data_IF_100774828451
#
_entry.id   IF_100774828451
#
_cell.length_a   1.000
_cell.length_b   1.000
_cell.length_c   1.000
_cell.angle_alpha   90.00
_cell.angle_beta   90.00
_cell.angle_gamma   90.00
#
_symmetry.space_group_name_H-M   'P 1'
#
loop_
_entity.id
_entity.type
_entity.pdbx_description
1 polymer ?
#
# COMPACT_ATOMS: atom_id res chain seq x y z
N UNK A 1 -16.66 -4.06 -47.18
CA UNK A 1 -16.01 -3.05 -45.83
C UNK A 1 -17.74 -2.67 -45.25
N UNK A 2 -17.79 -3.31 -44.10
CA UNK A 2 -18.81 -3.36 -42.98
C UNK A 2 -18.58 -2.28 -42.28
N UNK A 3 -19.07 -1.10 -42.51
CA UNK A 3 -18.59 -0.08 -41.06
C UNK A 3 -19.60 -0.46 -39.79
N UNK A 4 -19.03 -1.19 -38.99
CA UNK A 4 -19.75 -1.38 -37.63
C UNK A 4 -19.66 -0.13 -36.72
N UNK A 5 -21.36 0.16 -36.84
CA UNK A 5 -21.69 1.20 -36.27
C UNK A 5 -22.14 1.29 -34.79
N UNK A 6 -20.77 1.44 -34.05
CA UNK A 6 -21.14 1.66 -32.53
C UNK A 6 -22.13 2.07 -32.06
N UNK A 7 -23.72 1.83 -32.09
CA UNK A 7 -24.35 2.11 -31.61
C UNK A 7 -25.03 1.99 -29.88
N UNK A 8 -24.05 2.65 -29.31
CA UNK A 8 -24.57 3.09 -27.43
C UNK A 8 -25.08 3.81 -27.50
N UNK A 9 -26.28 3.03 -26.70
CA UNK A 9 -27.90 4.17 -26.18
C UNK A 9 -27.43 5.30 -25.43
N UNK A 10 -28.07 6.17 -25.47
CA UNK A 10 -28.55 7.28 -25.09
C UNK A 10 -28.41 6.83 -23.38
N UNK A 11 -28.59 6.06 -23.13
CA UNK A 11 -29.07 5.30 -21.59
C UNK A 11 -27.30 4.72 -21.04
N UNK A 12 -26.63 4.32 -21.74
CA UNK A 12 -25.52 3.98 -21.92
C UNK A 12 -24.29 4.50 -21.81
N UNK A 13 -24.87 6.29 -21.95
CA UNK A 13 -24.26 6.97 -22.46
C UNK A 13 -23.97 8.02 -21.04
N UNK A 14 -24.92 7.83 -20.77
CA UNK A 14 -25.75 8.26 -19.40
C UNK A 14 -25.04 7.45 -18.01
N UNK A 15 -25.23 6.13 -18.35
CA UNK A 15 -24.50 5.26 -16.93
C UNK A 15 -22.65 5.89 -17.06
N UNK A 16 -22.11 5.71 -18.15
CA UNK A 16 -20.69 5.99 -18.39
C UNK A 16 -20.43 7.01 -17.78
N UNK A 17 -21.30 7.58 -18.34
CA UNK A 17 -20.92 9.23 -17.69
C UNK A 17 -20.91 9.64 -16.07
N UNK A 18 -22.29 9.28 -15.24
CA UNK A 18 -21.99 8.96 -13.92
C UNK A 18 -21.23 8.34 -13.43
N UNK A 19 -21.12 7.00 -14.14
CA UNK A 19 -19.56 6.43 -13.34
C UNK A 19 -18.44 7.37 -13.63
N UNK A 20 -17.85 7.69 -14.72
CA UNK A 20 -16.64 8.91 -14.88
C UNK A 20 -16.80 10.02 -13.96
N UNK A 21 -17.64 10.74 -13.59
CA UNK A 21 -18.30 11.50 -12.31
C UNK A 21 -17.33 10.94 -11.28
N UNK A 22 -18.47 10.37 -10.52
CA UNK A 22 -18.10 9.06 -9.54
C UNK A 22 -16.91 8.75 -9.19
N UNK A 23 -15.98 8.06 -10.19
CA UNK A 23 -14.37 8.16 -10.05
C UNK A 23 -13.38 9.56 -10.04
N UNK A 24 -14.27 10.11 -10.91
CA UNK A 24 -13.37 11.29 -10.86
C UNK A 24 -13.07 12.34 -9.76
N UNK A 25 -14.35 11.94 -8.87
CA UNK A 25 -15.23 12.44 -7.39
C UNK A 25 -14.15 11.75 -6.17
N UNK A 26 -13.81 10.48 -6.55
CA UNK A 26 -13.11 9.41 -5.66
C UNK A 26 -11.48 9.94 -5.87
N UNK A 27 -11.20 10.23 -6.99
CA UNK A 27 -9.76 11.03 -7.32
C UNK A 27 -9.26 12.15 -6.56
N UNK A 28 -10.56 12.51 -6.88
CA UNK A 28 -10.25 14.36 -6.48
C UNK A 28 -9.85 14.70 -4.74
N UNK A 29 -10.85 13.24 -4.09
CA UNK A 29 -11.16 12.93 -2.29
C UNK A 29 -9.66 12.35 -1.86
N UNK A 30 -9.30 11.53 -2.63
CA UNK A 30 -7.84 11.03 -2.66
C UNK A 30 -6.89 12.01 -3.05
N UNK A 31 -6.97 12.68 -3.77
CA UNK A 31 -5.88 13.83 -4.14
C UNK A 31 -5.86 14.27 -2.45
N UNK A 32 -6.78 15.05 -2.37
CA UNK A 32 -7.00 16.02 -1.42
C UNK A 32 -6.48 15.61 -0.15
N UNK A 33 -6.73 14.21 0.57
CA UNK A 33 -6.85 13.56 1.64
C UNK A 33 -4.88 13.05 1.73
N UNK A 34 -4.36 12.68 0.89
CA UNK A 34 -3.12 12.65 0.52
C UNK A 34 -2.53 13.77 0.83
N UNK A 35 -2.52 14.82 0.11
CA UNK A 35 -2.09 16.18 0.23
C UNK A 35 -2.03 16.84 1.93
N UNK A 36 -3.66 16.78 2.47
CA UNK A 36 -4.10 16.42 3.66
C UNK A 36 -2.31 16.27 4.67
N UNK A 37 -2.72 15.04 4.25
CA UNK A 37 -1.72 14.20 5.20
C UNK A 37 0.19 14.26 5.14
N UNK A 38 0.12 15.08 3.64
CA UNK A 38 1.81 15.25 3.62
C UNK A 38 1.90 17.00 4.15
N UNK A 39 0.68 17.38 4.50
CA UNK A 39 1.17 18.86 5.04
C UNK A 39 0.93 18.81 6.37
N UNK A 40 0.18 18.14 6.86
CA UNK A 40 0.16 17.72 8.64
C UNK A 40 0.87 18.28 9.34
N UNK A 41 0.31 19.43 10.43
CA UNK A 41 1.35 19.89 10.83
C UNK A 41 2.03 18.70 12.27
N UNK A 42 1.16 18.06 12.36
CA UNK A 42 1.81 16.60 13.57
C UNK A 42 1.72 15.24 12.84
N UNK A 43 2.44 14.30 13.36
CA UNK A 43 2.39 12.89 12.72
C UNK A 43 0.58 12.74 13.37
N UNK A 44 0.20 12.73 14.05
CA UNK A 44 -1.04 12.33 14.47
C UNK A 44 -1.90 12.55 13.80
N UNK A 45 -1.64 13.95 13.49
CA UNK A 45 -2.65 14.58 12.30
C UNK A 45 -3.03 13.83 10.86
N UNK A 46 -1.60 13.72 10.61
CA UNK A 46 -1.14 12.75 9.29
C UNK A 46 -1.82 11.37 9.04
N UNK A 47 -1.69 10.67 10.75
CA UNK A 47 -2.38 9.34 10.34
C UNK A 47 -3.78 9.53 10.01
N UNK A 48 -4.90 10.40 10.74
CA UNK A 48 -6.41 10.30 10.72
C UNK A 48 -6.12 10.85 9.35
N UNK A 49 -5.79 11.67 8.93
CA UNK A 49 -5.69 12.02 7.03
C UNK A 49 -5.49 10.58 6.16
N UNK A 50 -4.40 10.40 6.34
CA UNK A 50 -4.08 8.54 5.82
C UNK A 50 -5.39 7.15 5.75
N UNK A 51 -5.29 7.29 7.35
CA UNK A 51 -7.03 6.48 7.20
C UNK A 51 -7.73 6.85 6.18
N UNK A 52 -8.24 8.32 5.98
CA UNK A 52 -9.37 8.55 5.32
C UNK A 52 -8.81 8.17 3.84
N UNK A 53 -7.36 8.90 3.38
CA UNK A 53 -6.99 7.99 2.55
C UNK A 53 -7.24 6.86 2.10
N UNK A 54 -6.94 5.65 3.08
CA UNK A 54 -6.81 4.30 2.95
C UNK A 54 -8.77 3.94 2.40
N UNK A 55 -9.44 4.36 2.96
CA UNK A 55 -11.17 4.40 2.87
C UNK A 55 -11.36 4.72 1.38
N UNK A 56 -10.57 6.23 1.00
CA UNK A 56 -11.02 6.56 -0.22
C UNK A 56 -10.20 5.52 -1.76
N UNK A 57 -9.04 5.22 -1.01
CA UNK A 57 -8.29 4.38 -2.06
C UNK A 57 -9.43 2.63 -1.73
N UNK A 58 -9.77 2.54 -0.74
CA UNK A 58 -10.82 0.93 -1.27
C UNK A 58 -12.06 1.76 -2.04
N UNK A 59 -12.64 2.28 -1.53
CA UNK A 59 -13.73 2.95 -2.60
C UNK A 59 -13.70 3.00 -3.91
N UNK A 60 -12.22 3.14 -4.40
CA UNK A 60 -11.69 3.53 -5.78
C UNK A 60 -11.09 2.21 -6.07
N UNK A 61 -11.24 1.38 -5.72
CA UNK A 61 -10.68 0.66 -5.64
C UNK A 61 -11.76 -0.59 -6.32
N UNK A 62 -13.02 -0.73 -5.61
CA UNK A 62 -14.34 -1.01 -5.50
C UNK A 62 -14.59 -0.87 -6.86
N UNK A 63 -14.78 0.92 -7.21
CA UNK A 63 -16.02 1.35 -8.27
C UNK A 63 -14.70 1.04 -9.63
N UNK A 64 -13.51 0.87 -9.64
CA UNK A 64 -12.52 0.19 -10.36
C UNK A 64 -12.65 -1.06 -10.83
N UNK A 65 -12.76 -1.96 -9.97
CA UNK A 65 -13.37 -3.08 -10.48
C UNK A 65 -14.37 -3.45 -11.34
N UNK A 66 -15.11 -3.06 -11.20
CA UNK A 66 -16.39 -2.81 -12.12
C UNK A 66 -16.12 -2.44 -13.39
N UNK A 67 -15.01 -1.89 -13.86
CA UNK A 67 -14.79 -1.06 -15.34
C UNK A 67 -13.82 -2.08 -16.07
N UNK A 68 -13.10 -2.05 -15.28
CA UNK A 68 -11.50 -2.90 -16.04
C UNK A 68 -10.54 -3.61 -14.59
N UNK A 69 -10.61 -4.68 -14.57
CA UNK A 69 -9.90 -5.00 -13.18
C UNK A 69 -8.12 -4.90 -13.95
N UNK A 70 -7.79 -5.22 -15.46
CA UNK A 70 -6.89 -5.56 -15.72
C UNK A 70 -6.14 -4.25 -15.73
N UNK A 71 -6.33 -2.80 -16.04
CA UNK A 71 -5.64 -2.03 -15.81
C UNK A 71 -6.21 -1.20 -14.05
N UNK A 72 -7.08 -1.16 -13.61
CA UNK A 72 -7.24 -1.03 -12.35
C UNK A 72 -6.46 -1.40 -11.24
N UNK A 73 -6.07 -3.00 -11.52
CA UNK A 73 -4.87 -3.74 -10.24
C UNK A 73 -3.98 -2.65 -10.21
N UNK A 74 -3.31 -2.97 -11.70
CA UNK A 74 -1.79 -2.08 -11.20
C UNK A 74 -2.18 -0.70 -10.48
N UNK A 75 -2.75 -0.32 -10.70
CA UNK A 75 -2.38 1.14 -10.51
C UNK A 75 -3.02 1.36 -8.87
N UNK A 76 -3.85 0.53 -8.42
CA UNK A 76 -4.14 0.45 -6.87
C UNK A 76 -3.31 -0.22 -6.40
N UNK A 77 -2.57 -1.02 -6.66
CA UNK A 77 -1.44 -1.63 -5.76
C UNK A 77 -0.49 -0.66 -5.53
N UNK A 78 0.29 0.21 -7.36
CA UNK A 78 0.29 1.14 -6.56
C UNK A 78 0.90 2.18 -5.34
N UNK A 79 -0.63 2.52 -5.74
CA UNK A 79 -1.12 3.91 -4.82
C UNK A 79 -1.14 3.21 -3.00
N UNK A 80 -1.68 1.54 -3.18
CA UNK A 80 -1.76 0.91 -1.78
C UNK A 80 -0.22 0.73 -1.04
N UNK A 81 0.67 0.68 -1.94
CA UNK A 81 2.29 0.52 -1.88
C UNK A 81 2.86 1.95 -1.18
N UNK A 82 2.15 3.01 -1.86
CA UNK A 82 2.25 4.20 -1.48
C UNK A 82 1.82 4.64 0.16
N UNK A 83 0.61 4.49 -0.03
CA UNK A 83 0.38 4.28 1.38
C UNK A 83 0.76 3.68 2.85
N UNK A 84 1.37 2.25 2.43
CA UNK A 84 2.23 1.69 3.56
C UNK A 84 3.51 1.83 3.86
N UNK A 85 4.21 2.78 2.71
CA UNK A 85 5.25 3.54 2.52
C UNK A 85 5.12 5.00 3.73
N UNK A 86 4.06 5.32 3.68
CA UNK A 86 3.29 6.67 4.07
C UNK A 86 3.31 6.27 6.21
N UNK A 87 2.47 5.07 5.89
CA UNK A 87 2.28 4.46 7.13
C UNK A 87 2.92 4.48 8.06
N UNK A 88 4.15 3.50 7.32
CA UNK A 88 5.09 2.71 8.07
C UNK A 88 6.41 4.01 8.96
N UNK A 89 6.60 5.32 7.63
CA UNK A 89 6.94 6.47 8.09
C UNK A 89 6.36 6.78 9.54
N UNK A 90 5.41 6.94 9.40
CA UNK A 90 4.28 7.68 10.34
C UNK A 90 4.35 7.25 11.54
N UNK A 91 4.33 5.60 11.58
CA UNK A 91 4.97 5.06 12.65
C UNK A 91 6.32 5.47 13.40
N UNK A 92 6.99 5.54 12.28
CA UNK A 92 8.38 5.37 12.58
C UNK A 92 8.42 7.10 13.54
N UNK A 93 7.87 8.12 12.94
CA UNK A 93 8.03 9.43 13.54
C UNK A 93 6.88 9.18 14.88
N UNK A 94 6.33 8.34 15.35
CA UNK A 94 5.37 8.32 16.54
C UNK A 94 4.12 8.65 16.36
N UNK A 95 3.80 8.98 15.26
CA UNK A 95 2.23 9.15 14.53
C UNK A 95 1.38 8.41 15.12
N UNK A 96 1.44 7.23 15.61
CA UNK A 96 0.39 6.34 16.18
C UNK A 96 -0.01 5.86 17.54
N UNK A 97 0.81 7.02 18.06
CA UNK A 97 0.52 6.63 19.69
C UNK A 97 -0.33 7.15 20.19
N UNK A 98 -1.32 8.22 19.50
CA UNK A 98 -2.76 8.43 20.02
C UNK A 98 -4.00 7.51 19.59
N UNK A 99 -3.41 6.19 18.72
CA UNK A 99 -4.09 5.37 18.79
C UNK A 99 -4.46 4.47 19.55
N UNK A 100 -5.57 4.09 20.08
CA UNK A 100 -5.85 2.94 20.87
C UNK A 100 -5.63 0.92 20.40
N UNK A 101 -4.83 0.17 21.20
CA UNK A 101 -4.70 -1.00 20.78
C UNK A 101 -5.06 -1.71 19.34
N UNK A 102 -6.65 -1.41 19.33
CA UNK A 102 -7.04 -2.48 18.48
C UNK A 102 -7.02 -1.85 17.28
N UNK A 103 -7.01 -0.23 16.87
CA UNK A 103 -6.60 0.60 16.29
C UNK A 103 -5.03 0.04 15.30
N UNK A 104 -4.32 0.41 16.29
CA UNK A 104 -3.22 -0.22 15.92
C UNK A 104 -2.51 -1.34 15.19
N UNK A 105 -3.13 -2.25 16.02
CA UNK A 105 -2.81 -3.62 15.11
C UNK A 105 -3.90 -3.83 14.07
N UNK A 106 -5.08 -3.26 13.83
CA UNK A 106 -5.83 -3.52 12.78
C UNK A 106 -4.58 -2.53 10.85
N UNK A 107 -4.68 -1.72 11.78
CA UNK A 107 -3.55 -1.20 10.49
C UNK A 107 -2.18 -1.40 10.24
N UNK A 108 -1.27 -2.49 11.35
CA UNK A 108 -0.58 -2.90 11.52
C UNK A 108 -0.64 -4.34 10.33
N UNK A 109 -1.77 -4.91 10.87
CA UNK A 109 -1.82 -6.17 10.08
C UNK A 109 -2.93 -5.94 8.40
N UNK A 110 -3.14 -4.30 8.30
CA UNK A 110 -3.68 -3.73 6.99
C UNK A 110 -2.21 -3.50 6.49
N UNK A 111 -1.40 -2.61 6.60
CA UNK A 111 -0.07 -2.34 5.94
C UNK A 111 0.87 -2.98 5.83
N UNK A 112 1.38 -4.10 6.33
CA UNK A 112 2.46 -5.33 6.89
C UNK A 112 2.23 -5.98 5.22
N UNK A 113 1.26 -6.32 5.14
CA UNK A 113 0.20 -7.69 4.26
C UNK A 113 1.18 -7.40 2.81
N UNK A 114 1.92 -6.21 2.43
CA UNK A 114 2.55 -6.45 0.81
C UNK A 114 4.05 -7.04 1.51
N UNK A 115 4.48 -7.61 2.42
CA UNK A 115 5.81 -8.10 2.99
C UNK A 115 4.88 -9.46 2.75
N UNK A 116 3.81 -9.97 2.94
CA UNK A 116 3.75 -11.65 2.93
C UNK A 116 3.60 -11.86 1.68
N UNK A 117 4.37 -11.36 0.65
CA UNK A 117 4.67 -12.03 -0.80
C UNK A 117 5.79 -12.14 -1.23
N UNK A 118 6.62 -11.97 -0.08
CA UNK A 118 8.21 -12.27 0.24
C UNK A 118 8.05 -13.52 0.48
N UNK A 119 8.78 -15.25 -0.15
CA UNK A 119 8.74 -15.80 0.23
C UNK A 119 9.38 -16.27 1.34
N UNK A 120 8.22 -17.12 2.71
CA UNK A 120 8.74 -17.26 3.84
C UNK A 120 8.55 -16.35 4.65
N UNK A 121 7.76 -14.91 4.25
CA UNK A 121 7.43 -14.25 5.31
C UNK A 121 5.67 -14.18 5.49
N UNK A 122 5.50 -14.68 6.72
CA UNK A 122 4.37 -14.85 7.28
C UNK A 122 3.75 -13.68 7.51
N UNK A 123 2.58 -13.04 8.24
CA UNK A 123 1.76 -12.28 8.60
C UNK A 123 2.57 -11.75 9.46
N UNK A 124 2.73 -11.90 11.06
CA UNK A 124 3.50 -12.50 12.07
C UNK A 124 5.19 -11.36 11.68
N UNK A 125 5.62 -11.86 11.14
CA UNK A 125 7.02 -11.92 10.27
C UNK A 125 6.92 -10.12 9.94
N UNK A 126 6.28 -10.24 8.82
CA UNK A 126 5.70 -9.31 7.69
C UNK A 126 5.89 -7.84 9.58
N UNK A 127 4.52 -7.82 10.11
CA UNK A 127 4.70 -6.86 11.26
C UNK A 127 5.43 -6.28 11.67
N UNK A 128 6.22 -7.26 12.11
CA UNK A 128 7.67 -7.30 12.82
C UNK A 128 8.49 -6.17 12.24
N UNK A 129 8.73 -6.62 10.59
CA UNK A 129 9.52 -5.85 9.67
C UNK A 129 9.27 -4.31 9.74
N UNK A 130 7.59 -4.36 9.48
CA UNK A 130 7.14 -3.10 9.54
C UNK A 130 7.34 -2.47 10.55
N UNK A 131 7.62 -3.00 11.62
CA UNK A 131 7.94 -1.41 12.94
C UNK A 131 8.92 -1.93 12.91
N UNK A 132 10.07 -2.29 12.19
CA UNK A 132 11.81 -1.57 12.26
C UNK A 132 11.79 -0.72 10.75
N UNK A 133 10.63 -0.43 9.97
CA UNK A 133 10.87 0.58 9.00
C UNK A 133 10.49 0.14 7.51
N UNK A 134 10.45 -1.63 7.63
CA UNK A 134 10.58 -2.73 6.76
C UNK A 134 9.04 -2.55 6.01
N UNK A 135 8.47 -1.32 5.48
CA UNK A 135 6.97 -1.92 4.72
C UNK A 135 6.58 -2.57 3.30
N UNK A 136 7.53 -2.77 2.60
CA UNK A 136 7.32 -3.44 1.36
C UNK A 136 8.86 -4.68 1.10
N UNK A 137 8.79 -5.51 -0.20
CA UNK A 137 10.06 -5.64 -0.80
C UNK A 137 10.53 -5.15 -1.18
N UNK A 138 10.55 -4.12 -1.64
CA UNK A 138 11.79 -3.27 -1.96
C UNK A 138 12.54 -2.46 -1.51
N UNK A 139 11.99 -2.22 -0.52
CA UNK A 139 12.57 -1.66 1.12
C UNK A 139 13.68 -2.62 1.85
N UNK A 140 12.69 -3.82 2.07
CA UNK A 140 13.93 -4.78 2.09
C UNK A 140 15.00 -4.82 1.51
N UNK A 141 14.89 -5.24 0.09
CA UNK A 141 15.87 -5.64 -1.08
C UNK A 141 16.77 -4.02 -0.28
N UNK A 142 17.16 -3.02 -0.14
CA UNK A 142 17.68 -2.26 0.39
C UNK A 142 18.52 -2.15 1.59
N UNK A 143 18.11 -3.20 2.49
CA UNK A 143 18.61 -3.36 3.79
C UNK A 143 19.76 -4.27 3.58
N UNK A 144 20.81 -3.94 4.51
CA UNK A 144 22.23 -4.77 4.50
C UNK A 144 21.70 -6.17 5.45
N UNK A 145 22.16 -7.21 4.81
CA UNK A 145 21.66 -8.73 5.80
C UNK A 145 21.80 -8.58 6.93
N UNK A 146 23.19 -8.15 7.65
CA UNK A 146 23.93 -8.42 8.54
C UNK A 146 22.60 -7.23 9.97
N UNK A 147 22.23 -6.27 8.99
CA UNK A 147 21.20 -5.19 10.09
C UNK A 147 19.79 -5.56 10.38
N UNK A 148 19.40 -7.00 9.76
CA UNK A 148 18.94 -7.59 9.62
C UNK A 148 18.69 -8.42 11.58
N UNK A 149 19.67 -8.59 11.87
CA UNK A 149 20.31 -9.39 13.09
C UNK A 149 19.76 -8.74 14.35
N UNK A 150 19.85 -7.16 14.29
CA UNK A 150 19.48 -6.21 14.95
C UNK A 150 17.49 -5.90 15.34
N UNK A 151 16.76 -6.71 14.64
CA UNK A 151 15.46 -6.71 14.71
C UNK A 151 14.87 -8.14 15.21
N UNK A 152 14.59 -7.33 16.68
CA UNK A 152 14.10 -8.62 17.82
C UNK A 152 12.57 -8.70 16.95
N UNK A 153 12.27 -10.23 17.36
CA UNK A 153 11.15 -10.52 17.27
C UNK A 153 10.98 -11.29 15.73
N UNK A 154 11.80 -11.48 14.87
CA UNK A 154 11.81 -12.24 13.35
C UNK A 154 12.05 -13.91 14.49
N UNK A 155 11.75 -14.58 13.43
CA UNK A 155 12.53 -15.62 13.98
C UNK A 155 13.18 -16.22 13.24
N UNK A 156 14.11 -16.84 13.52
CA UNK A 156 15.16 -17.13 13.51
C UNK A 156 15.43 -18.41 11.77
N UNK A 157 14.58 -19.00 11.05
CA UNK A 157 15.05 -19.34 10.50
C UNK A 157 14.35 -18.64 9.00
N UNK A 158 13.35 -17.49 9.55
CA UNK A 158 12.96 -16.48 8.63
C UNK A 158 14.15 -15.55 8.46
N UNK A 159 14.78 -14.79 9.78
CA UNK A 159 15.99 -14.03 9.17
C UNK A 159 17.27 -15.01 8.27
N UNK A 160 17.53 -16.16 8.72
CA UNK A 160 18.39 -16.79 7.77
C UNK A 160 18.21 -17.17 6.36
N UNK A 161 16.76 -17.31 5.91
CA UNK A 161 15.93 -17.65 4.52
C UNK A 161 16.65 -15.80 3.99
N UNK A 162 16.07 -14.76 4.61
CA UNK A 162 16.20 -13.28 4.42
C UNK A 162 17.19 -12.74 3.60
N UNK A 163 18.38 -13.34 4.59
CA UNK A 163 19.56 -12.80 4.48
C UNK A 163 20.17 -13.62 3.35
N UNK A 164 20.09 -14.71 3.18
CA UNK A 164 20.29 -15.44 1.72
C UNK A 164 19.48 -14.96 0.30
N UNK A 165 18.46 -14.36 0.81
CA UNK A 165 17.47 -13.89 -0.41
C UNK A 165 18.38 -12.82 -0.72
N UNK A 166 18.62 -11.94 0.13
CA UNK A 166 19.09 -10.44 -0.07
C UNK A 166 20.53 -10.58 -0.52
N UNK A 167 21.68 -11.29 -0.31
CA UNK A 167 22.46 -11.68 -0.97
C UNK A 167 22.64 -11.99 -2.21
N UNK A 168 21.91 -13.20 -2.70
CA UNK A 168 21.39 -13.14 -3.88
C UNK A 168 20.94 -12.81 -4.90
N UNK A 169 20.17 -11.30 -4.27
CA UNK A 169 19.84 -10.63 -4.93
C UNK A 169 20.98 -9.47 -5.84
N UNK A 170 21.57 -9.21 -4.62
CA UNK A 170 22.96 -8.29 -4.73
C UNK A 170 23.91 -9.13 -5.43
N UNK A 171 24.27 -9.83 -5.35
CA UNK A 171 25.24 -10.79 -6.27
C UNK A 171 24.58 -10.83 -8.32
N UNK A 172 23.51 -10.64 -8.09
CA UNK A 172 22.62 -10.98 -9.63
C UNK A 172 22.55 -9.38 -10.12
N UNK A 173 22.61 -8.68 -9.40
CA UNK A 173 22.28 -6.95 -9.55
C UNK A 173 23.80 -6.30 -10.01
N UNK A 174 24.82 -7.21 -10.08
CA UNK A 174 26.40 -6.78 -9.94
C UNK A 174 26.98 -7.17 -11.73
N UNK A 175 26.11 -8.02 -12.04
CA UNK A 175 26.44 -7.91 -13.74
C UNK A 175 25.51 -6.96 -14.18
#
# INVERSE_FOLDING_TARGET
>A
MSAKTDTSTPKDAAIEHETAETLLSLVRRLEHELLTTLDADSPQQAVDSLLTSVECLDELDTALAELDPQVAGPLVQRLRLGLDRLACDLYQRGGWQHLDESQRQALLARHATGLTQVDGIGPASAQVLFLHGISDPERLCQWEPDALDDIEGLNAAVLARLKRELEASRKSGAE
#
